data_IF_660198977018
#
_entry.id   IF_660198977018
#
_cell.length_a   1.000
_cell.length_b   1.000
_cell.length_c   1.000
_cell.angle_alpha   90.00
_cell.angle_beta   90.00
_cell.angle_gamma   90.00
#
_symmetry.space_group_name_H-M   'P 1'
#
loop_
_entity.id
_entity.type
_entity.pdbx_description
1 polymer ?
#
# COMPACT_ATOMS: atom_id res chain seq x y z
N UNK A 1 -1.18 -29.70 -10.12
CA UNK A 1 -1.12 -28.70 -9.59
C UNK A 1 -2.44 -27.93 -9.49
N UNK A 2 -3.36 -28.38 -10.10
CA UNK A 2 -4.96 -27.95 -9.91
C UNK A 2 -5.79 -27.91 -8.73
N UNK A 3 -4.83 -29.22 -8.03
CA UNK A 3 -5.54 -29.36 -6.90
C UNK A 3 -4.85 -28.87 -5.47
N UNK A 4 -4.01 -28.10 -5.96
CA UNK A 4 -3.67 -27.38 -4.39
C UNK A 4 -4.47 -26.02 -4.38
N UNK A 5 -4.81 -25.47 -5.42
CA UNK A 5 -5.63 -24.36 -5.67
C UNK A 5 -7.58 -24.75 -4.98
N UNK A 6 -7.71 -25.97 -4.94
CA UNK A 6 -8.85 -26.57 -4.47
C UNK A 6 -8.99 -26.37 -3.14
N UNK A 7 -8.21 -26.77 -2.66
CA UNK A 7 -7.94 -27.14 -0.94
C UNK A 7 -8.01 -26.07 -0.53
N UNK A 8 -7.33 -24.60 -0.93
CA UNK A 8 -7.74 -23.31 0.09
C UNK A 8 -9.11 -22.75 -0.24
N UNK A 9 -10.32 -23.24 -1.80
CA UNK A 9 -11.20 -22.73 -1.55
C UNK A 9 -11.99 -23.75 -0.89
N UNK A 10 -12.35 -25.02 -0.62
CA UNK A 10 -13.13 -26.25 -0.48
C UNK A 10 -13.47 -25.90 1.39
N UNK A 11 -12.38 -25.87 2.19
CA UNK A 11 -12.53 -25.45 3.72
C UNK A 11 -12.81 -24.47 4.22
N UNK A 12 -13.12 -23.15 3.90
CA UNK A 12 -13.66 -22.00 4.49
C UNK A 12 -15.18 -21.77 4.22
N UNK A 13 -15.86 -21.94 4.95
CA UNK A 13 -17.56 -21.32 4.86
C UNK A 13 -17.03 -19.86 4.67
N UNK A 14 -17.73 -19.18 3.53
CA UNK A 14 -17.00 -18.12 3.31
C UNK A 14 -16.76 -16.75 4.24
N UNK A 15 -15.99 -16.60 4.88
CA UNK A 15 -15.95 -15.78 5.85
C UNK A 15 -15.26 -14.35 4.70
N UNK A 16 -16.20 -13.65 4.44
CA UNK A 16 -16.07 -12.23 3.71
C UNK A 16 -15.08 -12.03 4.53
N UNK A 17 -13.85 -11.53 4.28
CA UNK A 17 -12.65 -10.85 4.35
C UNK A 17 -13.55 -9.42 4.42
N UNK A 18 -13.61 -9.33 5.88
CA UNK A 18 -14.30 -7.99 6.85
C UNK A 18 -13.19 -6.62 6.48
N UNK A 19 -13.84 -5.40 5.36
CA UNK A 19 -13.12 -4.47 4.98
C UNK A 19 -12.74 -3.83 6.28
N UNK A 20 -11.02 -3.55 6.43
CA UNK A 20 -10.69 -2.79 7.04
C UNK A 20 -11.77 -1.76 7.81
N UNK A 21 -12.24 -1.44 8.83
CA UNK A 21 -12.65 -0.21 9.20
C UNK A 21 -11.52 1.05 9.32
N UNK A 22 -12.44 1.64 8.00
CA UNK A 22 -11.34 2.85 8.08
C UNK A 22 -11.67 4.13 8.89
N UNK A 23 -11.39 4.80 10.07
CA UNK A 23 -11.93 5.64 10.76
C UNK A 23 -12.49 6.68 10.20
N UNK A 24 -13.81 7.24 10.01
CA UNK A 24 -14.40 8.87 9.68
C UNK A 24 -14.20 9.39 10.65
N UNK A 25 -13.47 10.28 10.21
CA UNK A 25 -13.13 11.79 10.67
C UNK A 25 -14.21 12.88 10.55
N UNK A 26 -14.13 13.66 11.48
CA UNK A 26 -15.27 15.13 11.24
C UNK A 26 -14.91 15.56 10.27
N UNK A 27 -16.26 15.73 9.70
CA UNK A 27 -16.20 16.34 8.16
C UNK A 27 -15.75 15.59 6.95
N UNK A 28 -15.85 14.43 6.75
CA UNK A 28 -16.25 13.72 5.12
C UNK A 28 -17.57 13.50 5.35
N UNK A 29 -17.69 14.33 3.93
CA UNK A 29 -18.74 13.58 3.51
C UNK A 29 -18.99 12.24 3.10
N UNK A 30 -19.85 11.14 3.96
CA UNK A 30 -19.74 9.74 3.12
C UNK A 30 -20.94 10.01 2.09
N UNK A 31 -20.26 9.15 0.60
CA UNK A 31 -20.51 9.22 -0.28
C UNK A 31 -20.84 7.65 -0.46
N UNK A 32 -21.98 6.84 -0.45
CA UNK A 32 -22.92 6.01 -0.50
C UNK A 32 -22.79 5.70 -2.55
N UNK A 33 -21.46 4.96 -2.86
CA UNK A 33 -21.39 4.51 -4.23
C UNK A 33 -21.48 2.83 -3.78
N UNK A 34 -22.45 2.34 -4.98
CA UNK A 34 -22.42 1.33 -5.95
C UNK A 34 -21.06 0.79 -6.43
N UNK A 35 -20.18 0.77 -6.00
CA UNK A 35 -18.67 0.79 -7.04
C UNK A 35 -18.32 -0.77 -7.20
N UNK A 36 -17.83 -1.23 -8.17
CA UNK A 36 -16.70 -2.14 -8.10
C UNK A 36 -15.74 -1.34 -7.91
N UNK A 37 -14.96 -2.22 -7.04
CA UNK A 37 -13.32 -1.73 -6.70
C UNK A 37 -12.32 -2.77 -7.78
N UNK A 38 -11.21 -2.18 -7.51
CA UNK A 38 -9.64 -3.13 -7.89
C UNK A 38 -9.12 -3.34 -6.71
N UNK A 39 -8.80 -4.30 -6.29
CA UNK A 39 -7.39 -4.74 -5.04
C UNK A 39 -6.24 -4.81 -5.72
N UNK A 40 -5.35 -3.83 -5.83
CA UNK A 40 -3.66 -4.03 -5.99
C UNK A 40 -2.99 -4.54 -4.85
N UNK A 41 -1.94 -5.13 -5.12
CA UNK A 41 -1.02 -5.85 -4.14
C UNK A 41 0.16 -5.59 -5.61
N UNK A 42 1.16 -4.57 -5.08
CA UNK A 42 2.61 -4.94 -5.33
C UNK A 42 3.60 -5.42 -4.13
N UNK A 43 5.06 -6.21 -4.44
CA UNK A 43 5.70 -6.68 -3.96
C UNK A 43 6.90 -6.60 -4.63
N UNK A 44 7.77 -5.73 -3.28
CA UNK A 44 8.76 -5.40 -3.65
C UNK A 44 10.17 -5.75 -3.16
N UNK A 45 10.39 -7.12 -3.30
CA UNK A 45 12.05 -7.80 -2.84
C UNK A 45 13.14 -6.77 -2.80
N UNK A 46 13.96 -7.21 -1.33
CA UNK A 46 14.85 -7.18 -1.13
C UNK A 46 15.75 -7.55 -0.47
N UNK A 47 16.52 -7.74 -0.39
CA UNK A 47 18.00 -8.56 0.51
C UNK A 47 18.02 -8.21 1.89
N UNK A 48 19.29 -8.11 2.46
CA UNK A 48 19.49 -7.10 3.79
C UNK A 48 19.62 -6.05 3.72
N UNK A 49 18.54 -5.64 3.93
CA UNK A 49 18.19 -3.91 4.07
C UNK A 49 17.12 -3.89 5.41
N UNK A 50 18.08 -2.57 6.37
CA UNK A 50 17.54 -2.33 7.23
C UNK A 50 15.94 -2.47 7.69
N UNK A 51 15.33 -2.70 8.53
CA UNK A 51 14.03 -2.92 9.17
C UNK A 51 13.09 -1.10 8.73
N UNK A 52 14.19 -0.58 9.40
CA UNK A 52 13.52 0.84 9.38
C UNK A 52 13.56 1.55 8.33
N UNK A 53 14.11 1.40 7.26
CA UNK A 53 14.30 2.23 6.23
C UNK A 53 13.52 1.87 5.50
N UNK A 54 13.29 0.59 5.32
CA UNK A 54 11.96 0.13 4.74
C UNK A 54 10.57 0.03 5.38
N UNK A 55 10.24 0.51 6.62
CA UNK A 55 8.99 0.99 7.38
C UNK A 55 8.96 2.68 6.52
N UNK A 56 10.07 3.31 6.62
CA UNK A 56 10.00 4.60 6.25
C UNK A 56 9.88 5.01 5.04
N UNK A 57 10.69 3.88 4.21
CA UNK A 57 9.81 3.93 2.69
C UNK A 57 8.04 3.41 2.57
N UNK A 58 7.93 2.36 3.35
CA UNK A 58 6.02 2.14 3.17
C UNK A 58 5.57 2.91 3.71
N UNK A 59 5.93 4.09 5.10
CA UNK A 59 5.06 5.00 5.12
C UNK A 59 5.39 6.20 4.07
N UNK A 60 6.09 6.75 3.24
CA UNK A 60 6.62 7.44 1.84
C UNK A 60 5.53 6.91 0.80
N UNK A 61 5.48 5.63 0.41
CA UNK A 61 4.51 4.98 -0.24
C UNK A 61 3.05 5.65 0.07
N UNK A 62 2.80 5.52 1.46
CA UNK A 62 1.12 5.26 1.75
C UNK A 62 0.99 6.93 2.13
N UNK A 63 1.73 7.66 2.34
CA UNK A 63 1.23 9.39 1.68
C UNK A 63 1.15 9.50 0.69
N UNK A 64 2.22 9.00 -0.41
CA UNK A 64 2.04 9.25 -2.12
C UNK A 64 0.53 8.93 -2.18
N UNK A 65 0.04 7.77 -1.77
CA UNK A 65 -1.01 7.52 -2.40
C UNK A 65 -2.41 7.40 -1.70
N UNK A 66 -2.30 7.55 -0.04
CA UNK A 66 -3.41 7.71 0.56
C UNK A 66 -4.98 8.74 -0.29
N UNK A 67 -5.71 7.99 0.08
CA UNK A 67 -7.11 8.82 -0.81
C UNK A 67 -6.66 10.31 0.43
N UNK A 68 -7.45 11.31 -0.94
CA UNK A 68 -7.38 12.70 -0.88
C UNK A 68 -8.21 13.43 -2.07
N UNK A 69 -8.49 14.65 -1.80
CA UNK A 69 -8.94 15.53 -2.31
C UNK A 69 -8.45 15.37 -4.09
N UNK A 70 -7.32 15.39 -4.18
CA UNK A 70 -6.35 15.19 -5.16
C UNK A 70 -6.19 13.63 -5.82
N UNK A 71 -6.69 12.60 -5.13
CA UNK A 71 -6.65 11.52 -5.35
C UNK A 71 -7.58 10.56 -5.32
N UNK A 72 -9.25 10.98 -6.04
CA UNK A 72 -10.31 10.56 -5.79
C UNK A 72 -10.61 9.22 -6.41
N UNK A 73 -9.45 8.68 -6.81
CA UNK A 73 -10.01 7.03 -7.31
C UNK A 73 -9.06 6.17 -6.41
N UNK A 74 -8.29 6.50 -5.14
CA UNK A 74 -7.74 5.41 -4.03
C UNK A 74 -8.90 5.61 -3.13
N UNK A 75 -9.08 4.63 -2.31
CA UNK A 75 -10.07 4.16 -1.33
C UNK A 75 -9.59 3.94 -0.72
N UNK A 76 -7.93 3.37 -0.04
CA UNK A 76 -7.96 2.76 0.82
C UNK A 76 -6.40 2.54 0.38
N UNK A 77 -4.97 2.16 1.72
CA UNK A 77 -4.05 1.88 1.42
C UNK A 77 -3.05 1.03 2.28
N UNK A 78 -2.54 0.41 2.77
CA UNK A 78 -1.65 -0.28 3.72
C UNK A 78 -0.57 -0.52 2.96
N UNK A 79 0.69 -0.69 3.72
CA UNK A 79 2.09 -1.21 3.89
C UNK A 79 2.66 -2.14 4.42
N UNK A 80 3.18 -3.40 3.96
CA UNK A 80 3.83 -4.66 4.91
C UNK A 80 5.04 -4.78 4.61
N UNK A 81 5.72 -5.04 5.30
CA UNK A 81 7.46 -5.60 5.33
C UNK A 81 7.48 -7.34 5.97
N UNK A 82 7.41 -7.82 4.82
CA UNK A 82 7.86 -9.72 5.59
C UNK A 82 9.25 -10.09 5.27
N UNK A 83 9.36 -10.86 6.18
CA UNK A 83 10.80 -10.76 5.99
C UNK A 83 11.00 -12.23 6.00
N UNK A 84 11.88 -13.21 6.00
CA UNK A 84 12.47 -14.57 5.42
C UNK A 84 14.22 -14.66 5.88
N UNK A 85 14.28 -15.67 5.94
CA UNK A 85 16.07 -15.85 5.83
C UNK A 85 16.05 -15.66 4.52
N UNK A 86 17.18 -14.68 4.11
CA UNK A 86 18.19 -14.60 3.07
C UNK A 86 17.11 -13.33 2.13
N UNK A 87 16.72 -12.59 3.09
CA UNK A 87 15.47 -11.16 2.52
C UNK A 87 13.92 -10.90 3.01
N UNK A 88 13.64 -10.54 2.20
CA UNK A 88 12.30 -10.04 2.25
C UNK A 88 11.21 -9.43 1.13
N UNK A 89 9.99 -9.05 1.31
CA UNK A 89 9.20 -8.34 0.73
C UNK A 89 8.41 -6.67 1.33
N UNK A 90 8.67 -5.66 0.89
CA UNK A 90 8.08 -4.27 0.95
C UNK A 90 6.76 -4.82 -0.05
N UNK A 91 5.67 -4.97 0.97
CA UNK A 91 4.34 -5.40 0.00
C UNK A 91 3.56 -3.65 0.35
N UNK A 92 2.82 -3.58 -1.03
CA UNK A 92 1.71 -2.18 -1.10
C UNK A 92 1.13 -2.63 -1.42
N UNK A 93 -0.29 -2.19 -0.66
CA UNK A 93 -1.69 -2.43 -0.78
C UNK A 93 -2.14 -1.85 -1.19
N UNK A 94 -3.60 -1.45 -2.24
CA UNK A 94 -4.63 -0.40 -2.60
C UNK A 94 -5.66 -0.76 -3.12
N UNK A 95 -6.71 -0.05 -2.75
CA UNK A 95 -8.32 -0.32 -3.30
C UNK A 95 -8.09 1.30 -4.13
N UNK A 96 -8.82 1.01 -5.32
CA UNK A 96 -9.32 1.95 -6.60
C UNK A 96 -10.17 1.46 -7.30
N UNK A 97 -10.54 2.47 -7.84
CA UNK A 97 -11.38 2.23 -9.18
C UNK A 97 -11.10 1.69 -10.00
N UNK A 98 -11.50 0.54 -11.04
CA UNK A 98 -10.97 -0.02 -11.92
C UNK A 98 -9.97 0.54 -13.09
N UNK A 99 -10.27 1.91 -13.27
CA UNK A 99 -10.25 1.98 -14.60
C UNK A 99 -8.70 2.96 -14.38
N UNK A 100 -8.36 3.39 -12.96
CA UNK A 100 -7.06 3.69 -12.28
C UNK A 100 -6.26 2.88 -11.63
N UNK A 101 -6.32 1.56 -12.06
CA UNK A 101 -5.70 0.27 -11.14
C UNK A 101 -4.44 0.76 -11.91
N UNK A 102 -4.48 0.76 -13.13
CA UNK A 102 -3.06 0.29 -13.81
C UNK A 102 -2.04 1.37 -13.84
N UNK A 103 -2.65 3.09 -13.35
CA UNK A 103 -2.25 3.86 -13.81
C UNK A 103 -1.83 4.43 -12.29
N UNK A 104 -2.33 3.74 -11.16
CA UNK A 104 -1.95 3.85 -9.54
C UNK A 104 -0.44 2.99 -9.92
N UNK A 105 -0.44 1.34 -10.26
CA UNK A 105 0.18 0.78 -9.87
C UNK A 105 1.66 1.44 -10.51
N UNK A 106 1.96 1.71 -11.94
CA UNK A 106 3.13 2.27 -12.34
C UNK A 106 3.18 3.03 -11.45
N UNK A 107 2.49 4.41 -11.32
CA UNK A 107 3.03 5.22 -10.46
C UNK A 107 3.71 5.08 -8.93
N UNK A 108 3.17 4.13 -8.37
CA UNK A 108 3.84 3.06 -7.08
C UNK A 108 5.43 2.53 -7.33
N UNK A 109 5.72 2.09 -9.05
CA UNK A 109 6.61 1.79 -8.99
C UNK A 109 7.59 2.92 -9.51
N UNK A 110 7.05 3.64 -10.00
CA UNK A 110 7.93 4.60 -10.23
C UNK A 110 8.63 5.73 -9.18
N UNK A 111 7.44 5.42 -8.09
CA UNK A 111 8.28 6.51 -6.72
C UNK A 111 8.89 5.50 -6.17
N UNK A 112 9.26 4.15 -6.17
CA UNK A 112 9.92 3.08 -5.47
C UNK A 112 11.00 2.92 -6.14
N UNK A 113 11.05 2.96 -7.61
CA UNK A 113 11.95 3.51 -8.89
C UNK A 113 12.90 4.56 -8.55
N UNK A 114 12.18 5.48 -8.09
CA UNK A 114 13.02 7.20 -8.07
C UNK A 114 13.83 7.28 -6.41
N UNK A 115 12.70 6.48 -5.51
CA UNK A 115 13.42 6.43 -4.39
C UNK A 115 14.75 5.51 -4.44
N UNK A 116 15.21 4.63 -4.81
CA UNK A 116 16.05 3.85 -5.05
C UNK A 116 17.21 4.27 -5.92
N UNK A 117 16.71 5.13 -7.36
CA UNK A 117 17.98 6.36 -7.73
C UNK A 117 18.55 7.05 -7.05
N UNK A 118 18.20 8.21 -6.09
CA UNK A 118 18.53 9.25 -5.72
C UNK A 118 18.24 9.10 -4.17
N UNK A 119 18.89 9.70 -3.26
CA UNK A 119 18.98 10.04 -1.97
C UNK A 119 17.72 11.56 -1.67
N UNK A 120 16.96 11.34 -1.31
CA UNK A 120 16.00 12.52 -0.96
C UNK A 120 16.85 13.90 -0.26
N UNK A 121 16.51 14.96 -0.54
CA UNK A 121 17.27 15.75 0.38
C UNK A 121 17.37 15.88 1.41
N UNK A 122 17.82 16.71 2.20
CA UNK A 122 18.01 16.68 3.77
C UNK A 122 16.93 17.28 4.21
N UNK A 123 16.04 18.25 3.48
CA UNK A 123 15.29 18.77 3.91
C UNK A 123 13.74 18.03 3.98
N UNK A 124 13.80 17.38 2.49
CA UNK A 124 12.72 16.30 3.00
C UNK A 124 12.35 15.07 3.17
N UNK A 125 13.93 14.53 3.43
CA UNK A 125 13.85 13.17 4.42
C UNK A 125 13.63 13.80 6.09
N UNK A 126 14.22 14.95 6.63
CA UNK A 126 13.99 15.67 8.00
C UNK A 126 12.48 15.79 7.86
N UNK A 127 11.92 15.74 7.47
CA UNK A 127 10.29 16.59 7.10
C UNK A 127 9.54 15.43 6.45
N UNK A 128 9.39 14.36 6.07
CA UNK A 128 9.44 12.64 5.74
C UNK A 128 9.75 12.48 7.65
N UNK A 129 10.49 12.44 8.11
CA UNK A 129 10.77 11.40 8.92
C UNK A 129 10.22 11.78 10.47
N UNK A 130 10.22 13.41 10.54
CA UNK A 130 9.42 14.08 11.81
C UNK A 130 7.96 13.59 11.33
N UNK A 131 7.28 13.05 10.12
CA UNK A 131 5.89 13.41 9.99
C UNK A 131 5.85 11.61 10.14
N UNK A 132 6.33 10.92 10.28
CA UNK A 132 6.64 9.26 10.16
C UNK A 132 6.85 9.38 11.82
N UNK A 133 7.54 9.95 12.69
CA UNK A 133 7.22 9.84 14.30
C UNK A 133 6.30 10.39 14.85
N UNK A 134 5.65 11.42 14.34
CA UNK A 134 4.37 12.09 14.67
C UNK A 134 5.12 13.40 15.65
N UNK A 135 5.82 14.26 15.14
CA UNK A 135 6.97 15.38 15.65
C UNK A 135 6.72 16.46 14.80
#
# INVERSE_FOLDING_TARGET
AAAFLRGLLGAAGAVRPTAPAVPVRDGTRAAERNTVTAWVGLAFPFDDVEGEALRLLGYRLREAIAPGPDRPGVLGVATEVERHPGGGALYVYFLSEPGDALAWSERVRDLVAETARAPLSTDVFAALLRRYRGV
#
